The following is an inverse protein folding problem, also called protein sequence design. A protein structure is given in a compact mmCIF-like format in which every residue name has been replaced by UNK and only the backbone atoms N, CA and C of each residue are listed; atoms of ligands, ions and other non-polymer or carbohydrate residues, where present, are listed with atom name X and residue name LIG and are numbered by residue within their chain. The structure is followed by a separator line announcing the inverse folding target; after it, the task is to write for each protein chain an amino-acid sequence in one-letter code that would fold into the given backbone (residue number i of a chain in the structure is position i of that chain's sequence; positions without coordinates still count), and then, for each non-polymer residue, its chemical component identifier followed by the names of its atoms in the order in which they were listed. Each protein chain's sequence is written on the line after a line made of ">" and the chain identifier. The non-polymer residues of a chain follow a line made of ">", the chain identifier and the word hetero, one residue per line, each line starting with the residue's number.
data_IF_909663163049
#
_entry.id   IF_909663163049
#
_cell.length_a   1.000
_cell.length_b   1.000
_cell.length_c   1.000
_cell.angle_alpha   90.00
_cell.angle_beta   90.00
_cell.angle_gamma   90.00
#
_symmetry.space_group_name_H-M   'P 1'
#
loop_
_entity.id
_entity.type
_entity.pdbx_description
1 polymer ?
#
# COMPACT_ATOMS: atom_id res chain seq x y z
N UNK A 1 31.67 40.36 37.10
CA UNK A 1 30.52 39.52 36.28
C UNK A 1 30.90 39.27 34.76
N UNK A 2 31.15 37.72 34.63
CA UNK A 2 32.17 37.28 33.47
C UNK A 2 30.08 36.80 32.53
N UNK A 3 30.03 37.22 32.10
CA UNK A 3 28.97 36.94 31.11
C UNK A 3 29.90 35.81 30.25
N UNK A 4 29.40 34.78 30.61
CA UNK A 4 29.60 33.13 29.90
C UNK A 4 28.92 32.68 28.77
N UNK A 5 28.88 33.18 27.54
CA UNK A 5 27.58 33.04 26.42
C UNK A 5 28.24 31.75 25.85
N UNK A 6 28.12 30.28 26.60
CA UNK A 6 27.97 28.99 26.66
C UNK A 6 27.01 29.27 24.98
N UNK A 7 27.29 29.47 23.57
CA UNK A 7 26.70 29.19 22.38
C UNK A 7 27.33 27.48 22.35
N UNK A 8 26.20 26.63 22.58
CA UNK A 8 26.34 25.12 22.08
C UNK A 8 26.19 25.25 20.76
N UNK A 9 27.05 25.07 19.86
CA UNK A 9 27.21 24.31 18.29
C UNK A 9 26.96 23.50 18.41
N UNK A 10 25.66 23.04 17.68
CA UNK A 10 25.08 22.28 17.03
C UNK A 10 25.90 21.10 16.71
N UNK A 11 26.20 19.89 17.39
CA UNK A 11 27.15 19.05 16.39
C UNK A 11 26.44 18.45 15.49
N UNK A 12 26.62 17.94 14.42
CA UNK A 12 26.18 16.84 12.85
C UNK A 12 25.32 15.74 13.49
N UNK A 13 26.17 14.91 14.53
CA UNK A 13 25.91 13.84 15.22
C UNK A 13 24.18 14.31 16.06
N UNK A 14 24.03 15.11 16.28
CA UNK A 14 22.90 15.88 17.19
C UNK A 14 21.59 15.74 16.23
N UNK A 15 21.76 16.04 15.07
CA UNK A 15 20.83 15.77 13.80
C UNK A 15 20.56 14.74 13.47
N UNK A 16 21.47 13.75 13.78
CA UNK A 16 21.07 12.50 13.16
C UNK A 16 20.92 11.44 14.20
N UNK A 17 20.96 11.58 15.38
CA UNK A 17 20.44 11.11 16.56
C UNK A 17 18.65 11.65 16.99
N UNK A 18 18.99 13.16 16.57
CA UNK A 18 17.15 13.52 16.53
C UNK A 18 16.32 12.99 15.42
N UNK A 19 16.74 12.80 14.47
CA UNK A 19 16.14 12.26 13.45
C UNK A 19 15.48 10.44 13.40
N UNK A 20 16.80 9.68 13.79
CA UNK A 20 16.61 8.54 14.55
C UNK A 20 15.35 8.16 15.46
N UNK A 21 15.17 8.68 16.76
CA UNK A 21 14.41 8.56 17.29
C UNK A 21 12.59 8.36 16.98
N UNK A 22 12.33 9.27 15.89
CA UNK A 22 11.56 8.74 15.32
C UNK A 22 11.82 7.51 13.83
N UNK A 23 12.11 7.02 13.55
CA UNK A 23 12.58 5.86 12.84
C UNK A 23 12.25 4.17 13.64
N UNK A 24 11.36 3.49 13.28
CA UNK A 24 11.28 2.07 13.58
C UNK A 24 11.40 1.10 12.00
N UNK A 25 12.71 0.30 12.04
CA UNK A 25 12.74 -0.87 11.59
C UNK A 25 11.51 -2.30 12.02
N UNK A 26 11.37 -3.20 10.91
CA UNK A 26 10.52 -4.07 11.20
C UNK A 26 10.53 -5.01 9.76
N UNK A 27 11.12 -6.34 10.78
CA UNK A 27 10.97 -7.53 9.21
C UNK A 27 9.58 -7.76 8.94
N UNK A 28 9.23 -8.03 7.51
CA UNK A 28 7.98 -8.12 6.76
C UNK A 28 7.77 -10.16 6.60
N UNK A 29 6.88 -10.33 6.81
CA UNK A 29 7.12 -11.62 6.62
C UNK A 29 5.91 -12.22 5.21
N UNK A 30 6.63 -13.39 4.79
CA UNK A 30 6.22 -14.07 3.76
C UNK A 30 4.22 -14.27 3.82
N UNK A 31 3.64 -14.49 3.04
CA UNK A 31 2.09 -15.15 2.85
C UNK A 31 1.87 -15.33 1.36
N UNK A 32 0.44 -16.22 1.43
CA UNK A 32 0.60 -16.81 -0.08
C UNK A 32 -0.55 -16.07 -0.22
N UNK A 33 -0.74 -15.83 -1.39
CA UNK A 33 -2.37 -15.50 -2.36
C UNK A 33 -2.90 -16.39 -3.68
N UNK A 34 -3.93 -16.49 -3.61
CA UNK A 34 -4.39 -17.42 -4.56
C UNK A 34 -3.86 -18.72 -4.57
N UNK A 35 -3.45 -19.08 -5.82
CA UNK A 35 -3.11 -20.82 -5.58
C UNK A 35 -1.33 -20.74 -5.52
N UNK A 36 -0.78 -20.55 -4.67
CA UNK A 36 -0.07 -21.15 -3.84
C UNK A 36 1.33 -19.58 -4.19
N UNK A 37 0.58 -18.47 -4.77
CA UNK A 37 1.87 -17.50 -5.03
C UNK A 37 1.97 -16.76 -3.82
N UNK A 38 3.78 -16.84 -3.37
CA UNK A 38 4.32 -16.19 -2.35
C UNK A 38 4.36 -14.90 -2.77
N UNK A 39 4.11 -14.02 -1.61
CA UNK A 39 4.04 -12.42 -1.58
C UNK A 39 4.83 -12.08 0.28
N UNK A 40 5.28 -11.22 0.01
CA UNK A 40 6.13 -9.89 0.85
C UNK A 40 4.85 -8.88 1.50
N UNK A 41 4.13 -9.59 2.71
CA UNK A 41 3.09 -9.05 3.68
C UNK A 41 4.04 -7.86 4.41
N UNK A 42 3.89 -6.63 4.35
CA UNK A 42 4.23 -5.52 5.26
C UNK A 42 3.37 -4.66 6.17
N UNK A 43 1.81 -4.35 5.67
CA UNK A 43 1.25 -4.32 6.06
C UNK A 43 -0.19 -5.12 6.17
N UNK A 44 -1.00 -5.12 7.48
CA UNK A 44 -0.75 -5.30 9.04
C UNK A 44 0.47 -5.65 9.19
N UNK A 45 1.22 -5.66 10.06
CA UNK A 45 1.96 -6.06 11.30
C UNK A 45 1.88 -5.84 12.11
N UNK A 46 2.80 -6.49 13.02
CA UNK A 46 2.78 -6.91 14.81
C UNK A 46 2.87 -4.98 14.82
N UNK A 47 4.42 -4.47 14.60
CA UNK A 47 4.86 -3.40 14.97
C UNK A 47 4.18 -2.16 14.34
N UNK A 48 3.35 -2.47 12.99
CA UNK A 48 2.97 -1.29 12.07
C UNK A 48 1.66 -1.67 11.52
N UNK A 49 -0.14 -1.30 12.10
CA UNK A 49 -1.63 -1.43 11.65
C UNK A 49 -1.41 -0.49 10.37
N UNK A 50 -1.08 0.48 10.33
CA UNK A 50 -1.56 1.66 9.63
C UNK A 50 -0.38 2.62 9.22
N UNK A 51 -0.41 2.99 7.88
CA UNK A 51 0.24 4.35 7.67
C UNK A 51 -0.49 5.18 7.24
N UNK A 52 -0.82 6.56 8.00
CA UNK A 52 -2.13 7.10 7.22
C UNK A 52 -3.51 6.59 7.20
N UNK A 53 -4.07 6.28 6.05
CA UNK A 53 -5.32 5.61 5.84
C UNK A 53 -4.65 3.91 5.01
N UNK A 54 -3.35 3.69 5.27
CA UNK A 54 -2.90 2.82 4.30
C UNK A 54 -3.33 1.54 5.29
N UNK A 55 -3.85 0.46 5.32
CA UNK A 55 -4.04 -0.31 6.16
C UNK A 55 -3.62 -2.33 5.32
N UNK A 56 -3.01 -1.99 4.69
CA UNK A 56 -2.58 -3.36 3.89
C UNK A 56 -1.73 -2.75 3.05
N UNK A 57 -0.45 -3.49 2.78
CA UNK A 57 0.42 -3.68 2.14
C UNK A 57 1.25 -5.15 1.53
N UNK A 58 0.47 -5.77 0.39
CA UNK A 58 1.28 -7.06 -0.17
C UNK A 58 2.43 -6.35 -1.60
N UNK A 59 3.78 -7.08 -1.34
CA UNK A 59 4.58 -6.57 -2.61
C UNK A 59 4.78 -7.98 -2.99
N UNK A 60 4.24 -7.97 -4.26
CA UNK A 60 4.17 -9.62 -5.37
C UNK A 60 5.36 -9.25 -6.54
N UNK A 61 5.65 -10.03 -5.89
CA UNK A 61 7.39 -10.63 -7.27
C UNK A 61 8.30 -9.39 -6.60
N UNK A 62 9.45 -9.14 -7.76
CA UNK A 62 9.19 -9.72 -8.86
C UNK A 62 9.85 -11.17 -9.18
N UNK A 63 8.86 -12.34 -9.94
CA UNK A 63 8.79 -13.33 -10.14
C UNK A 63 7.92 -13.31 -11.63
N UNK A 64 9.07 -14.79 -12.00
CA UNK A 64 8.45 -15.15 -13.41
C UNK A 64 7.91 -16.60 -13.18
N UNK A 65 6.90 -16.73 -13.87
CA UNK A 65 6.19 -18.16 -13.85
C UNK A 65 5.53 -19.07 -15.16
N UNK A 66 5.47 -20.06 -15.31
CA UNK A 66 5.13 -20.76 -16.75
C UNK A 66 3.68 -19.96 -16.79
N UNK A 67 3.91 -19.96 -18.51
CA UNK A 67 2.36 -19.41 -18.93
C UNK A 67 1.52 -20.37 -18.65
N UNK A 68 0.20 -19.54 -18.47
CA UNK A 68 -0.85 -20.40 -17.36
C UNK A 68 -0.64 -20.42 -15.82
N UNK A 69 0.46 -20.19 -15.38
CA UNK A 69 0.31 -20.30 -13.98
C UNK A 69 0.90 -19.13 -13.24
N UNK A 70 0.25 -18.19 -13.55
CA UNK A 70 -0.04 -16.84 -13.39
C UNK A 70 -1.14 -16.63 -12.05
N UNK A 71 -1.60 -15.48 -11.19
CA UNK A 71 -2.22 -15.08 -10.46
C UNK A 71 -3.56 -15.42 -10.78
N UNK A 72 -4.25 -16.16 -9.67
CA UNK A 72 -5.76 -16.25 -9.91
C UNK A 72 -6.44 -16.17 -8.71
N UNK A 73 -6.26 -14.94 -8.23
CA UNK A 73 -7.62 -14.87 -7.19
C UNK A 73 -9.11 -14.91 -7.57
N UNK A 74 -10.02 -15.67 -7.29
CA UNK A 74 -11.49 -15.71 -7.44
C UNK A 74 -12.48 -14.74 -6.95
N UNK A 75 -13.13 -14.83 -6.95
CA UNK A 75 -13.99 -14.00 -6.55
C UNK A 75 -14.05 -13.73 -4.89
N UNK A 76 -14.05 -12.52 -4.41
CA UNK A 76 -14.04 -12.35 -2.93
C UNK A 76 -14.24 -10.96 -2.75
N UNK A 77 -15.08 -10.63 -1.65
CA UNK A 77 -15.89 -9.23 -1.37
C UNK A 77 -14.41 -8.39 -0.48
N UNK A 78 -15.18 -6.85 -0.87
CA UNK A 78 -14.33 -6.14 0.48
C UNK A 78 -15.10 -4.81 0.82
N UNK A 79 -15.09 -4.31 1.84
CA UNK A 79 -15.96 -3.45 2.46
C UNK A 79 -15.02 -2.09 3.18
N UNK A 80 -15.54 -0.66 3.10
CA UNK A 80 -15.05 0.20 3.93
C UNK A 80 -13.63 0.33 3.64
N UNK A 81 -12.77 0.15 2.46
CA UNK A 81 -12.25 0.49 1.82
C UNK A 81 -11.63 0.84 0.34
N UNK A 82 -10.66 1.29 -0.40
CA UNK A 82 -10.06 0.90 -1.45
C UNK A 82 -9.22 0.28 -1.95
N UNK A 83 -9.63 -0.54 -2.68
CA UNK A 83 -8.24 -1.14 -3.00
C UNK A 83 -7.05 -0.48 -4.18
N UNK A 84 -6.24 -0.64 -4.13
CA UNK A 84 -4.78 0.10 -4.93
C UNK A 84 -3.80 -0.78 -5.20
N UNK A 85 -3.98 -1.01 -6.33
CA UNK A 85 -2.90 -1.90 -7.51
C UNK A 85 -2.05 -1.14 -7.97
N UNK A 86 -0.60 -0.41 -7.46
CA UNK A 86 0.34 -0.35 -8.70
C UNK A 86 1.19 -1.52 -9.73
N UNK A 87 1.04 -1.82 -10.56
CA UNK A 87 1.23 -2.33 -11.49
C UNK A 87 2.97 -1.86 -12.15
N UNK A 88 4.37 -2.68 -11.83
CA UNK A 88 5.13 -3.09 -12.27
C UNK A 88 5.80 -3.16 -12.91
N UNK A 89 5.40 -4.48 -12.97
CA UNK A 89 5.71 -5.56 -14.49
C UNK A 89 4.83 -5.93 -14.55
N UNK A 90 4.20 -7.10 -15.81
CA UNK A 90 3.23 -8.03 -15.99
C UNK A 90 2.49 -7.64 -16.18
N UNK A 91 0.72 -8.32 -16.41
CA UNK A 91 -0.31 -7.90 -16.45
C UNK A 91 -1.39 -8.27 -16.06
N UNK A 92 -2.40 -7.76 -15.59
CA UNK A 92 -3.50 -8.38 -14.30
C UNK A 92 -5.10 -8.14 -14.96
N UNK A 93 -5.96 -8.98 -14.97
CA UNK A 93 -7.21 -8.50 -15.48
C UNK A 93 -8.16 -8.19 -14.43
N UNK A 94 -8.43 -7.26 -13.77
CA UNK A 94 -9.46 -7.15 -13.00
C UNK A 94 -10.84 -7.48 -13.55
N UNK A 95 -11.67 -8.04 -12.90
CA UNK A 95 -13.06 -8.01 -12.89
C UNK A 95 -13.82 -7.97 -11.98
N UNK A 96 -15.26 -7.15 -12.23
CA UNK A 96 -15.88 -6.86 -10.86
C UNK A 96 -17.29 -7.36 -10.52
N UNK A 97 -18.14 -7.36 -9.65
CA UNK A 97 -19.57 -7.41 -9.67
C UNK A 97 -20.17 -6.01 -9.86
N UNK A 98 -19.76 -4.58 -10.65
CA UNK A 98 -19.96 -3.88 -11.40
C UNK A 98 -20.47 -4.01 -12.83
N UNK A 99 -19.15 -5.38 -13.37
CA UNK A 99 -19.48 -5.70 -14.90
C UNK A 99 -17.98 -5.10 -15.29
N UNK A 100 -17.11 -4.13 -14.34
CA UNK A 100 -15.82 -3.41 -14.90
C UNK A 100 -14.77 -5.36 -15.27
N UNK A 101 -14.22 -4.79 -16.65
CA UNK A 101 -13.26 -5.20 -17.07
C UNK A 101 -11.98 -5.01 -17.32
N UNK A 102 -11.07 -5.11 -16.48
CA UNK A 102 -9.68 -3.70 -16.85
C UNK A 102 -8.44 -4.79 -16.93
N UNK A 103 -8.16 -4.80 -18.05
CA UNK A 103 -6.35 -5.23 -17.86
C UNK A 103 -5.53 -4.02 -18.06
N UNK A 104 -4.78 -4.24 -16.12
CA UNK A 104 -3.80 -3.76 -15.87
C UNK A 104 -2.42 -3.91 -16.62
N UNK A 105 -1.59 -2.54 -16.85
CA UNK A 105 -0.14 -2.96 -17.52
C UNK A 105 0.76 -2.23 -16.27
N UNK A 106 1.84 -2.15 -16.97
CA UNK A 106 3.27 -1.93 -16.41
C UNK A 106 2.80 -0.12 -16.20
N UNK A 107 2.90 0.30 -15.47
CA UNK A 107 3.17 1.93 -15.09
C UNK A 107 1.97 2.56 -14.76
N UNK A 108 0.63 1.51 -14.49
CA UNK A 108 -0.58 1.48 -14.39
C UNK A 108 -1.17 1.54 -12.65
N UNK A 109 -2.20 2.29 -12.31
CA UNK A 109 -2.44 2.05 -11.11
C UNK A 109 -4.30 1.65 -11.46
N UNK A 110 -4.86 0.78 -10.46
CA UNK A 110 -6.06 0.57 -10.60
C UNK A 110 -6.62 1.37 -9.11
N UNK A 111 -7.82 1.36 -8.85
CA UNK A 111 -8.32 1.97 -7.47
C UNK A 111 -9.82 1.42 -7.60
N UNK A 112 -9.95 0.34 -6.52
CA UNK A 112 -11.49 0.05 -6.79
C UNK A 112 -11.69 0.81 -5.41
N UNK A 113 -13.04 1.89 -5.37
CA UNK A 113 -13.42 1.88 -3.91
C UNK A 113 -14.54 0.43 -3.94
N UNK A 114 -14.44 -0.04 -2.54
CA UNK A 114 -15.31 -0.94 -2.33
C UNK A 114 -16.68 -0.47 -1.25
N UNK A 115 -16.17 0.58 -0.98
CA UNK A 115 -17.16 1.78 -0.06
C UNK A 115 -18.26 0.81 0.65
N UNK A 116 -19.73 0.89 0.62
CA UNK A 116 -20.51 -0.67 1.36
C UNK A 116 -20.44 -1.36 0.97
N UNK A 117 -19.74 -1.79 -0.09
CA UNK A 117 -19.77 -3.83 -0.61
C UNK A 117 -19.42 -3.65 -2.07
N UNK A 118 -18.61 -4.55 -2.26
CA UNK A 118 -18.34 -4.98 -3.82
C UNK A 118 -17.39 -6.53 -4.00
N UNK A 119 -17.53 -7.42 -4.93
CA UNK A 119 -16.58 -8.25 -5.08
C UNK A 119 -15.63 -8.17 -6.49
N UNK A 120 -14.68 -8.96 -6.22
CA UNK A 120 -13.55 -8.59 -7.61
C UNK A 120 -12.76 -9.79 -7.76
N UNK A 121 -12.18 -9.97 -8.88
CA UNK A 121 -11.40 -11.23 -8.96
C UNK A 121 -9.69 -10.26 -10.06
N UNK A 122 -8.74 -11.03 -9.69
CA UNK A 122 -7.78 -10.45 -9.81
C UNK A 122 -6.80 -11.81 -10.75
N UNK A 123 -6.96 -11.73 -11.89
CA UNK A 123 -6.26 -13.60 -12.88
C UNK A 123 -5.62 -12.72 -13.75
N UNK A 124 -4.54 -13.05 -13.89
CA UNK A 124 -3.31 -13.00 -14.67
C UNK A 124 -3.47 -13.42 -16.07
N UNK A 125 -3.77 -12.90 -17.55
CA UNK A 125 -3.84 -13.39 -18.58
C UNK A 125 -2.88 -15.18 -18.94
N UNK A 126 -3.82 -15.89 -19.64
CA UNK A 126 -2.86 -17.51 -19.63
C UNK A 126 -1.39 -16.87 -20.39
N UNK A 127 -1.54 -15.86 -21.10
CA UNK A 127 -0.32 -15.80 -21.80
C UNK A 127 0.91 -15.20 -20.85
N UNK A 128 0.31 -14.03 -19.50
CA UNK A 128 1.28 -13.78 -18.69
C UNK A 128 2.88 -14.74 -18.42
N UNK A 129 3.64 -13.86 -17.80
CA UNK A 129 4.61 -15.30 -17.55
C UNK A 129 5.44 -14.63 -16.49
N UNK A 130 5.58 -12.81 -16.03
CA UNK A 130 5.64 -12.17 -15.10
C UNK A 130 4.90 -11.74 -14.03
N UNK A 131 5.20 -11.19 -13.02
CA UNK A 131 4.51 -9.79 -12.36
C UNK A 131 5.29 -9.55 -11.40
N UNK A 132 5.14 -8.12 -11.25
CA UNK A 132 5.78 -7.40 -10.01
C UNK A 132 4.71 -6.26 -9.57
N UNK A 133 4.50 -6.16 -8.48
CA UNK A 133 3.23 -5.17 -8.09
C UNK A 133 3.34 -4.57 -6.67
N UNK A 134 2.22 -3.79 -5.95
CA UNK A 134 2.68 -3.66 -4.86
C UNK A 134 0.81 -3.82 -4.82
N UNK A 135 0.24 -3.86 -4.11
CA UNK A 135 -1.44 -3.87 -3.98
C UNK A 135 -1.17 -3.47 -2.21
N UNK A 136 -2.54 -2.54 -2.42
CA UNK A 136 -2.28 -1.65 -1.03
C UNK A 136 -4.11 -1.58 -0.77
N UNK A 137 -4.33 -1.60 0.87
CA UNK A 137 -5.92 -1.16 0.81
C UNK A 137 -5.30 0.22 1.80
N UNK A 138 -6.87 0.93 1.15
CA UNK A 138 -7.03 2.81 2.01
C UNK A 138 -7.98 2.46 2.87
N UNK A 139 -8.03 2.09 3.65
CA UNK A 139 -8.99 2.60 5.11
C UNK A 139 -10.25 4.03 4.56
N UNK A 140 -11.36 3.45 4.19
CA UNK A 140 -12.06 5.11 4.07
C UNK A 140 -12.54 5.19 5.40
N UNK A 141 -12.42 6.53 5.27
CA UNK A 141 -13.14 7.69 6.32
C UNK A 141 -14.49 7.61 6.48
N UNK A 142 -14.81 7.75 8.14
CA UNK A 142 -16.06 7.51 8.75
C UNK A 142 -17.17 7.65 7.38
N UNK A 143 -17.23 8.99 6.89
CA UNK A 143 -17.82 9.74 6.50
C UNK A 143 -18.35 9.02 4.72
N UNK A 144 -17.24 8.14 4.67
CA UNK A 144 -17.33 7.61 3.17
C UNK A 144 -16.97 5.63 3.38
N UNK A 145 -17.23 5.22 4.29
CA UNK A 145 -17.26 3.92 4.17
C UNK A 145 -18.23 3.03 3.98
N UNK A 146 -19.45 3.56 3.47
CA UNK A 146 -20.78 3.21 2.84
C UNK A 146 -20.82 4.13 1.95
N UNK A 147 -20.16 4.64 1.47
CA UNK A 147 -20.28 5.03 -0.29
C UNK A 147 -20.53 4.32 -1.10
N UNK A 148 -21.16 4.45 -2.47
CA UNK A 148 -21.43 3.19 -3.41
C UNK A 148 -20.04 2.93 -3.64
N UNK A 149 -19.78 1.64 -4.19
CA UNK A 149 -18.74 1.13 -5.05
C UNK A 149 -18.41 1.83 -6.25
N UNK A 150 -17.15 1.69 -6.76
CA UNK A 150 -17.04 2.11 -7.94
C UNK A 150 -15.33 1.70 -8.18
N UNK A 151 -14.93 1.84 -9.84
CA UNK A 151 -13.89 1.40 -10.30
C UNK A 151 -13.32 2.72 -11.06
N UNK A 152 -12.02 2.66 -11.15
CA UNK A 152 -11.18 3.50 -11.76
C UNK A 152 -9.75 2.95 -11.88
N UNK A 153 -9.02 3.45 -13.46
CA UNK A 153 -8.18 3.18 -13.88
C UNK A 153 -7.85 4.06 -14.81
N UNK A 154 -5.95 4.14 -13.95
CA UNK A 154 -5.23 5.24 -14.45
C UNK A 154 -4.43 4.54 -14.62
N UNK A 155 -4.15 5.03 -16.33
CA UNK A 155 -3.42 4.55 -17.29
C UNK A 155 -1.96 5.27 -17.31
N UNK A 156 -1.84 6.98 -17.15
CA UNK A 156 -1.13 7.62 -16.61
C UNK A 156 -0.67 8.17 -15.32
N UNK A 157 0.53 7.79 -15.01
CA UNK A 157 0.60 9.01 -13.57
C UNK A 157 1.75 9.84 -13.84
N UNK A 158 2.02 10.94 -13.35
CA UNK A 158 2.61 11.72 -13.19
C UNK A 158 3.81 11.68 -12.85
N UNK A 159 4.98 12.05 -13.89
CA UNK A 159 6.88 11.52 -13.00
C UNK A 159 7.67 12.82 -13.04
N UNK A 160 8.03 12.80 -11.64
CA UNK A 160 8.89 14.13 -11.52
C UNK A 160 10.02 13.71 -11.48
N UNK A 161 11.63 14.44 -11.92
CA UNK A 161 13.02 13.87 -11.88
C UNK A 161 13.66 14.83 -10.99
N UNK A 162 14.46 14.17 -9.77
CA UNK A 162 15.23 15.31 -9.30
C UNK A 162 16.26 14.40 -8.57
N UNK A 163 17.73 15.02 -8.78
CA UNK A 163 18.94 14.18 -8.08
C UNK A 163 19.25 12.43 -8.55
N UNK A 164 18.60 12.47 -10.04
CA UNK A 164 18.95 11.14 -10.56
C UNK A 164 17.92 10.21 -10.32
N UNK A 165 17.10 10.33 -9.37
CA UNK A 165 15.97 9.53 -8.86
C UNK A 165 14.53 9.60 -10.13
N UNK A 166 13.78 8.94 -10.07
CA UNK A 166 13.05 8.92 -10.94
C UNK A 166 12.11 8.88 -10.03
N UNK A 167 10.63 9.74 -9.58
CA UNK A 167 9.63 9.55 -8.79
C UNK A 167 8.37 10.06 -9.79
N UNK A 168 7.83 8.59 -9.37
CA UNK A 168 6.20 8.09 -10.55
C UNK A 168 5.56 8.88 -8.63
N UNK A 169 4.56 9.39 -9.06
CA UNK A 169 3.61 10.01 -8.22
C UNK A 169 2.34 9.30 -7.77
N UNK A 170 2.34 8.25 -7.14
CA UNK A 170 1.20 6.93 -7.58
C UNK A 170 -0.11 8.12 -6.90
N UNK A 171 -0.02 8.51 -5.55
CA UNK A 171 -1.42 9.16 -4.92
C UNK A 171 -0.70 10.60 -4.62
N UNK A 172 -1.60 11.52 -4.24
CA UNK A 172 -1.38 12.75 -3.53
C UNK A 172 -0.22 13.73 -4.12
N UNK A 173 0.50 14.75 -3.29
CA UNK A 173 1.46 15.63 -4.30
C UNK A 173 2.76 15.28 -3.52
N UNK A 174 3.80 15.30 -4.23
CA UNK A 174 5.15 15.48 -4.19
C UNK A 174 6.31 15.98 -5.30
N UNK A 175 7.32 16.84 -4.54
CA UNK A 175 7.70 17.80 -5.42
C UNK A 175 7.11 18.45 -6.33
N UNK A 176 6.08 18.94 -5.96
CA UNK A 176 4.75 20.04 -6.59
C UNK A 176 4.05 19.94 -7.63
N UNK A 177 3.77 17.97 -7.96
CA UNK A 177 3.62 17.11 -8.54
C UNK A 177 2.34 16.30 -8.07
N UNK A 178 1.16 16.33 -9.01
CA UNK A 178 -0.22 15.95 -8.14
C UNK A 178 -0.68 14.59 -9.14
N UNK A 179 -1.03 13.54 -8.31
CA UNK A 179 -1.49 12.48 -8.77
C UNK A 179 -2.53 12.77 -9.49
N UNK A 180 -3.94 12.60 -10.32
CA UNK A 180 -5.11 11.93 -10.44
C UNK A 180 -6.11 11.01 -9.29
N UNK A 181 -5.19 10.46 -9.21
CA UNK A 181 -5.86 9.50 -8.02
C UNK A 181 -6.86 9.74 -6.92
N UNK A 182 -8.18 10.00 -7.16
CA UNK A 182 -8.78 10.13 -6.27
C UNK A 182 -8.99 8.85 -4.76
N UNK A 183 -8.67 9.76 -3.55
CA UNK A 183 -8.47 9.03 -2.33
C UNK A 183 -9.62 9.93 -1.07
N UNK A 184 -9.90 9.86 -0.69
CA UNK A 184 -11.03 10.66 0.93
C UNK A 184 -10.07 11.35 2.19
N UNK A 185 -9.07 10.71 2.10
CA UNK A 185 -7.78 11.48 3.31
C UNK A 185 -6.80 12.26 2.61
N UNK A 186 -5.59 12.81 3.59
CA UNK A 186 -4.50 13.11 3.17
C UNK A 186 -3.49 12.04 3.39
N UNK A 187 -3.38 11.83 1.87
CA UNK A 187 -2.11 10.48 1.79
C UNK A 187 -1.37 10.70 0.62
N UNK A 188 -0.19 10.25 0.84
CA UNK A 188 0.94 9.91 -0.05
C UNK A 188 0.87 8.90 -0.31
N UNK A 189 1.75 8.15 -2.02
CA UNK A 189 2.25 7.07 -2.49
C UNK A 189 3.48 7.57 -3.50
N UNK A 190 4.45 7.00 -3.64
CA UNK A 190 5.48 7.61 -4.80
C UNK A 190 6.20 6.25 -4.64
N UNK A 191 6.58 6.13 -6.01
CA UNK A 191 7.63 4.74 -6.55
C UNK A 191 8.74 6.01 -6.66
N UNK A 192 10.27 5.17 -6.41
CA UNK A 192 10.86 6.04 -7.13
C UNK A 192 12.22 4.41 -7.14
N UNK A 193 12.60 5.39 -8.32
CA UNK A 193 13.50 4.46 -9.07
C UNK A 193 14.99 5.40 -9.33
N UNK A 194 16.19 4.83 -9.35
CA UNK A 194 17.89 5.25 -9.62
C UNK A 194 18.04 4.16 -10.63
N UNK A 195 18.27 5.22 -11.21
CA UNK A 195 19.40 3.97 -12.66
C UNK A 195 20.71 4.01 -12.43
N UNK A 196 21.42 5.02 -11.72
CA UNK A 196 23.19 5.00 -11.20
C UNK A 196 22.86 4.88 -9.50
N UNK A 197 23.94 4.96 -8.67
CA UNK A 197 23.43 4.76 -7.56
C UNK A 197 23.83 6.44 -6.96
N UNK A 198 22.76 7.07 -6.07
CA UNK A 198 22.79 8.31 -6.10
C UNK A 198 22.22 8.38 -4.30
N UNK A 199 22.83 9.56 -4.16
CA UNK A 199 21.88 10.12 -2.00
C UNK A 199 20.74 11.47 -2.80
N UNK A 200 19.70 11.36 -2.14
CA UNK A 200 18.67 12.63 -2.37
C UNK A 200 18.15 12.86 -0.84
N UNK A 201 17.77 14.30 -0.75
CA UNK A 201 16.85 14.53 0.08
C UNK A 201 15.56 14.84 -0.02
N UNK A 202 14.62 14.09 0.61
CA UNK A 202 13.19 13.88 0.24
C UNK A 202 12.91 15.07 0.98
N UNK A 203 11.77 16.10 1.01
CA UNK A 203 11.16 16.71 1.29
C UNK A 203 10.01 16.11 2.02
N UNK A 204 9.97 16.11 3.29
CA UNK A 204 8.66 15.36 3.71
C UNK A 204 7.47 16.00 4.31
N UNK A 205 6.30 15.70 4.81
CA UNK A 205 4.93 16.72 5.30
C UNK A 205 5.21 16.37 6.48
N UNK A 206 5.53 17.14 7.78
CA UNK A 206 5.58 16.88 9.43
C UNK A 206 4.76 16.12 9.88
N UNK A 207 3.53 16.71 9.00
CA UNK A 207 2.04 15.68 9.47
C UNK A 207 2.14 14.36 9.17
N UNK A 208 2.74 14.35 8.25
CA UNK A 208 2.46 12.34 8.02
C UNK A 208 3.38 11.54 9.08
N UNK A 209 2.83 10.31 8.82
CA UNK A 209 3.50 8.99 9.15
C UNK A 209 4.23 8.47 7.96
N UNK A 210 5.50 8.34 7.56
CA UNK A 210 5.53 7.74 6.54
C UNK A 210 6.22 5.84 6.67
N UNK A 211 6.44 5.54 5.51
CA UNK A 211 6.64 4.02 5.20
C UNK A 211 7.88 3.94 4.23
N UNK A 212 8.97 3.04 3.69
CA UNK A 212 9.10 2.82 3.08
C UNK A 212 9.67 1.53 3.00
N UNK A 213 9.43 1.05 1.47
CA UNK A 213 9.76 -0.44 1.51
C UNK A 213 10.45 -0.75 0.21
N UNK A 214 11.61 -1.76 0.14
CA UNK A 214 11.87 -1.86 -1.53
C UNK A 214 11.09 -2.79 -1.91
N UNK A 215 10.71 -2.53 -3.11
CA UNK A 215 10.20 -3.24 -4.39
C UNK A 215 11.64 -4.15 -5.26
N UNK A 216 12.41 -3.22 -5.38
CA UNK A 216 13.40 -4.12 -6.22
C UNK A 216 15.25 -3.72 -5.36
N UNK A 217 15.35 -4.41 -5.39
CA UNK A 217 17.19 -4.18 -4.91
C UNK A 217 17.39 -3.94 -3.78
N UNK A 218 17.73 -2.70 -3.16
CA UNK A 218 18.24 -2.31 -1.57
C UNK A 218 18.35 -0.81 -1.72
N UNK A 219 18.21 0.15 -0.56
CA UNK A 219 18.08 1.80 -0.70
C UNK A 219 18.66 1.64 1.67
N UNK A 220 19.41 2.68 1.58
CA UNK A 220 19.53 2.89 2.73
C UNK A 220 19.00 4.66 3.36
N UNK A 221 17.99 3.92 4.22
CA UNK A 221 17.15 5.53 4.60
C UNK A 221 17.38 6.21 6.26
N UNK A 222 18.54 6.98 5.87
CA UNK A 222 19.02 7.72 6.99
C UNK A 222 19.79 6.72 8.46
N UNK A 223 20.69 6.17 7.28
CA UNK A 223 21.11 4.94 8.16
C UNK A 223 20.90 4.05 8.14
N UNK A 224 19.52 3.48 8.10
CA UNK A 224 19.30 2.28 8.04
C UNK A 224 19.14 1.50 6.65
N UNK A 225 19.02 -0.03 6.81
CA UNK A 225 19.07 -0.66 5.58
C UNK A 225 17.81 -0.94 4.97
N UNK A 226 17.30 -0.75 3.64
CA UNK A 226 16.19 -0.95 3.22
C UNK A 226 15.92 -2.46 2.30
N UNK A 227 15.56 -3.90 2.91
CA UNK A 227 15.69 -4.33 1.73
C UNK A 227 14.40 -5.18 1.12
N UNK A 228 14.10 -6.37 0.66
CA UNK A 228 12.98 -6.61 0.13
C UNK A 228 12.51 -7.40 1.60
N UNK A 229 12.99 -7.51 2.80
CA UNK A 229 12.91 -7.87 4.01
C UNK A 229 12.11 -7.68 4.78
N UNK A 230 12.42 -6.43 5.19
CA UNK A 230 12.12 -5.20 6.29
C UNK A 230 11.02 -4.18 5.61
N UNK A 231 10.66 -3.65 6.41
CA UNK A 231 9.87 -2.27 6.16
C UNK A 231 10.82 -1.32 7.18
N UNK A 232 11.13 0.21 6.80
CA UNK A 232 11.49 1.45 7.75
C UNK A 232 10.23 2.43 7.89
N UNK A 233 9.73 2.79 9.36
CA UNK A 233 8.44 3.50 9.19
C UNK A 233 9.32 4.86 9.98
N UNK A 234 8.34 6.15 9.85
CA UNK A 234 9.50 7.05 10.36
C UNK A 234 7.73 7.90 11.21
N UNK A 235 7.83 8.37 12.74
CA UNK A 235 6.72 8.90 13.16
C UNK A 235 6.81 10.03 12.21
N UNK A 236 5.32 10.76 12.70
CA UNK A 236 5.23 12.40 12.14
C UNK A 236 6.43 13.28 12.97
N UNK A 237 6.90 14.07 12.43
CA UNK A 237 7.12 15.17 12.83
C UNK A 237 8.62 15.56 11.97
N UNK A 238 8.82 14.96 11.03
CA UNK A 238 10.44 15.07 10.31
C UNK A 238 9.98 15.62 8.71
N UNK A 239 10.44 16.80 8.72
CA UNK A 239 10.33 18.03 7.40
C UNK A 239 11.08 17.10 5.96
N UNK A 240 12.15 16.72 6.59
CA UNK A 240 13.03 15.85 5.48
C UNK A 240 13.53 14.66 5.88
N UNK A 241 14.08 14.05 5.09
CA UNK A 241 15.24 12.64 5.00
C UNK A 241 15.93 12.57 4.06
N UNK A 242 16.99 12.19 4.22
CA UNK A 242 18.54 11.45 3.62
C UNK A 242 17.86 10.08 2.81
N UNK A 243 18.01 9.90 1.98
CA UNK A 243 18.05 8.40 1.36
C UNK A 243 19.06 8.06 0.09
N UNK A 244 19.55 6.86 -0.26
CA UNK A 244 20.97 6.44 -0.73
C UNK A 244 20.17 5.14 -1.44
N UNK A 245 19.72 5.69 -2.54
CA UNK A 245 19.41 4.56 -3.86
C UNK A 245 20.85 3.69 -4.19
N UNK A 246 20.58 2.58 -4.23
CA UNK A 246 21.58 1.79 -5.18
C UNK A 246 21.41 1.37 -6.26
N UNK A 247 22.19 1.66 -7.89
CA UNK A 247 21.42 1.38 -9.11
C UNK A 247 20.58 0.33 -9.27
N UNK A 248 19.44 0.90 -9.75
CA UNK A 248 18.72 -0.15 -10.56
C UNK A 248 17.65 -0.69 -8.59
N UNK A 249 18.04 0.03 -7.83
CA UNK A 249 16.61 0.09 -6.50
C UNK A 249 15.43 0.67 -7.37
N UNK A 250 14.43 -0.01 -6.59
CA UNK A 250 12.66 0.58 -6.69
C UNK A 250 12.33 0.49 -5.37
N UNK A 251 11.86 1.99 -5.08
CA UNK A 251 11.80 2.02 -3.09
C UNK A 251 10.27 2.27 -3.50
N UNK A 252 9.27 2.29 -2.83
CA UNK A 252 8.08 2.77 -2.47
C UNK A 252 7.64 3.60 -0.92
N UNK A 253 7.54 4.63 -1.42
CA UNK A 253 7.18 5.61 -0.47
C UNK A 253 5.82 6.16 -0.11
N UNK A 254 5.40 5.26 1.21
CA UNK A 254 3.75 5.48 1.74
C UNK A 254 4.26 6.36 2.53
N UNK A 255 3.01 7.55 2.73
CA UNK A 255 2.54 8.28 3.57
C UNK A 255 0.87 8.84 3.85
N UNK A 256 0.76 9.54 5.31
CA UNK A 256 -0.70 9.83 5.33
C UNK A 256 -0.90 10.75 6.66
N UNK A 257 -1.63 11.35 6.94
CA UNK A 257 -1.98 12.13 8.32
C UNK A 257 -2.41 10.72 9.37
N UNK A 258 -1.85 10.29 10.38
CA UNK A 258 -2.28 9.51 11.06
C UNK A 258 -3.89 9.02 10.78
N UNK A 259 -4.31 8.26 10.80
CA UNK A 259 -5.88 7.61 10.72
C UNK A 259 -6.21 7.53 12.41
N UNK A 260 -7.05 8.75 12.71
CA UNK A 260 -7.64 9.09 13.71
C UNK A 260 -8.38 7.69 14.38
N UNK A 261 -9.74 7.70 13.63
CA UNK A 261 -10.68 6.73 13.90
C UNK A 261 -10.27 5.47 13.49
N UNK A 262 -10.15 4.54 15.23
CA UNK A 262 -9.79 2.91 14.83
C UNK A 262 -11.21 2.08 14.52
N UNK A 263 -10.07 0.97 13.66
CA UNK A 263 -10.98 0.46 12.81
C UNK A 263 -10.69 -0.88 13.21
N UNK A 264 -11.59 -1.86 12.44
CA UNK A 264 -11.39 -3.02 12.45
C UNK A 264 -10.62 -3.97 11.13
N UNK A 265 -10.09 -4.74 10.82
CA UNK A 265 -9.35 -5.23 9.45
C UNK A 265 -9.35 -6.74 9.95
N UNK A 266 -10.63 -7.26 9.33
CA UNK A 266 -10.61 -8.74 9.11
C UNK A 266 -10.85 -9.49 7.86
N UNK A 267 -9.94 -9.92 7.32
CA UNK A 267 -10.23 -10.91 6.19
C UNK A 267 -9.83 -9.97 5.12
N UNK A 268 -10.94 -9.48 4.31
CA UNK A 268 -10.88 -8.45 3.41
C UNK A 268 -11.56 -7.37 3.52
N UNK A 269 -12.34 -7.40 5.37
CA UNK A 269 -13.02 -6.08 5.57
C UNK A 269 -12.34 -5.19 6.32
N UNK A 270 -13.05 -3.93 6.01
CA UNK A 270 -12.56 -2.99 7.37
C UNK A 270 -13.76 -2.57 7.46
N UNK A 271 -14.14 -2.54 8.96
CA UNK A 271 -15.10 -2.00 9.67
C UNK A 271 -14.94 -1.23 10.96
N UNK A 272 -16.03 -0.70 11.53
CA UNK A 272 -15.96 -0.07 13.24
C UNK A 272 -16.34 -0.78 14.37
N UNK A 273 -16.97 -1.98 14.19
CA UNK A 273 -17.50 -2.40 14.94
C UNK A 273 -17.70 -4.59 14.80
N UNK A 274 -17.20 -5.06 16.05
CA UNK A 274 -17.68 -6.68 15.57
C UNK A 274 -18.74 -7.00 14.44
N UNK A 275 -19.89 -6.39 14.87
CA UNK A 275 -21.36 -6.23 14.28
C UNK A 275 -21.33 -6.05 12.74
N UNK A 276 -20.68 -5.66 12.13
CA UNK A 276 -20.28 -4.59 10.96
C UNK A 276 -20.20 -5.80 9.83
N UNK A 277 -18.69 -6.35 10.50
CA UNK A 277 -18.04 -7.26 9.87
C UNK A 277 -18.66 -8.85 10.12
N UNK A 278 -19.19 -8.80 10.86
CA UNK A 278 -20.16 -10.40 11.17
C UNK A 278 -21.08 -10.12 10.61
N UNK A 279 -22.06 -9.01 10.20
CA UNK A 279 -22.80 -9.25 9.02
C UNK A 279 -22.49 -9.47 7.87
N UNK A 280 -21.51 -8.41 7.21
CA UNK A 280 -20.69 -8.51 6.27
C UNK A 280 -20.17 -9.79 5.71
N UNK A 281 -19.80 -10.79 6.61
CA UNK A 281 -19.13 -12.11 6.87
C UNK A 281 -20.48 -12.98 5.98
N UNK A 282 -21.71 -13.12 6.80
CA UNK A 282 -22.97 -13.39 6.78
C UNK A 282 -23.87 -13.56 5.83
N UNK A 283 -23.85 -12.38 4.91
CA UNK A 283 -23.79 -11.31 3.57
C UNK A 283 -23.10 -12.05 2.18
N UNK A 284 -21.67 -12.17 2.78
CA UNK A 284 -21.08 -13.23 1.89
C UNK A 284 -21.13 -14.68 1.81
N UNK A 285 -20.99 -15.47 2.83
CA UNK A 285 -21.74 -16.46 2.94
C UNK A 285 -23.23 -16.95 1.73
N UNK A 286 -24.11 -16.07 2.12
CA UNK A 286 -25.36 -16.12 2.37
C UNK A 286 -25.73 -15.24 0.59
N UNK A 287 -24.70 -15.13 -0.34
CA UNK A 287 -24.48 -14.31 -1.09
C UNK A 287 -25.44 -13.30 -1.57
N UNK A 288 -25.61 -12.18 -0.61
CA UNK A 288 -26.37 -11.06 -0.82
C UNK A 288 -26.04 -10.19 -1.90
N UNK A 289 -26.88 -9.52 -2.40
CA UNK A 289 -26.92 -8.65 -3.40
C UNK A 289 -25.56 -7.55 -3.21
N UNK A 290 -25.84 -7.19 -1.76
CA UNK A 290 -24.30 -6.45 -1.62
C UNK A 290 -22.87 -6.55 -2.27
N UNK A 291 -22.30 -7.83 -2.39
CA UNK A 291 -21.45 -8.27 -3.10
C UNK A 291 -21.21 -8.44 -4.65
N UNK A 292 -23.16 -8.37 -5.19
CA UNK A 292 -23.23 -8.44 -6.41
C UNK A 292 -22.52 -10.19 -6.86
N UNK A 293 -22.20 -10.47 -7.91
CA UNK A 293 -21.92 -11.46 -8.30
C UNK A 293 -20.96 -11.31 -9.39
N UNK A 294 -19.70 -12.49 -10.10
CA UNK A 294 -18.97 -12.09 -10.99
C UNK A 294 -19.42 -13.87 -12.03
N UNK A 295 -20.20 -13.72 -12.88
CA UNK A 295 -20.80 -14.76 -13.51
C UNK A 295 -19.99 -15.49 -14.56
N UNK A 296 -18.77 -14.64 -15.03
CA UNK A 296 -18.21 -15.28 -16.09
C UNK A 296 -16.88 -15.96 -15.77
N UNK A 297 -16.31 -15.58 -14.05
CA UNK A 297 -15.31 -16.55 -13.49
C UNK A 297 -15.47 -17.86 -13.51
N UNK A 298 -14.81 -18.37 -14.34
CA UNK A 298 -14.30 -20.07 -14.02
C UNK A 298 -13.36 -20.58 -12.70
N UNK A 299 -14.33 -20.59 -11.70
CA UNK A 299 -13.75 -21.28 -10.67
C UNK A 299 -14.42 -21.29 -9.61
N UNK A 300 -14.04 -21.50 -8.24
CA UNK A 300 -14.24 -21.24 -6.79
C UNK A 300 -14.35 -19.68 -6.36
N UNK A 301 -15.77 -19.63 -5.72
CA UNK A 301 -15.89 -18.51 -5.05
C UNK A 301 -15.10 -18.48 -3.45
N UNK A 302 -14.15 -17.82 -3.03
CA UNK A 302 -13.31 -17.50 -1.96
C UNK A 302 -14.49 -17.80 -0.41
N UNK A 303 -14.35 -18.68 0.08
CA UNK A 303 -14.76 -18.97 1.43
C UNK A 303 -14.24 -17.68 2.46
N UNK A 304 -15.30 -17.44 2.91
CA UNK A 304 -14.75 -16.32 4.51
C UNK A 304 -14.61 -17.48 5.69
N UNK A 305 -13.49 -16.95 6.21
CA UNK A 305 -12.90 -18.04 7.37
C UNK A 305 -13.96 -17.74 8.55
N UNK A 306 -13.06 -18.57 9.22
CA UNK A 306 -14.05 -18.50 10.96
C UNK A 306 -13.79 -16.99 11.47
N UNK A 307 -15.35 -16.48 11.70
CA UNK A 307 -15.07 -15.19 12.53
C UNK A 307 -14.82 -15.47 14.07
N UNK A 308 -13.58 -14.67 14.91
CA UNK A 308 -12.99 -14.51 15.97
C UNK A 308 -13.90 -13.82 16.77
N UNK A 309 -14.31 -14.58 17.70
CA UNK A 309 -14.96 -14.05 19.38
C UNK A 309 -14.85 -12.83 19.79
N UNK A 310 -13.55 -12.42 19.44
CA UNK A 310 -12.93 -10.98 19.78
C UNK A 310 -11.84 -10.17 18.74
N UNK A 311 -11.59 -9.39 18.85
CA UNK A 311 -10.90 -8.21 17.65
C UNK A 311 -10.47 -6.97 18.42
N UNK A 312 -8.84 -7.26 18.50
CA UNK A 312 -8.61 -5.48 18.61
C UNK A 312 -8.52 -4.67 17.23
N UNK A 313 -9.02 -3.48 18.12
CA UNK A 313 -9.11 -2.18 16.69
C UNK A 313 -7.64 -1.79 16.45
N UNK A 314 -7.31 -1.23 15.69
CA UNK A 314 -5.78 -0.18 15.01
C UNK A 314 -5.25 0.13 15.76
N UNK A 315 -6.21 0.78 17.28
CA UNK A 315 -5.55 1.65 18.04
C UNK A 315 -6.02 1.30 19.77
#
# INVERSE_FOLDING_TARGET
>A
MTNSNYIELSNSDDCEKYVNQFIQEFPLRSAEIGQGTIIKRALPSRHKRLIGAWCFLDHAGPVTFPQGDGLDVGPHPHMGLQTFTWMIEGTMMHTDSLGTKQLIRPKQVNLMTAGYGISHTEVAPETETHMHAAQLWIALPDDKINMAPRFDHYPELPVVEKDQVEFTVLVGEFLKTKSPVAVHTELLGVDLTAKESTSTRLQLNPKFEHGFMALDGTAVVNGHELTEDNMVVLEPGLAEIEIQLHAGSRILLLGGEPFESPILLWWNFVGRTQEELSLARDQWINQDQRFGDIADYLGPRLEAPAFPDKMRASR
#
